data_IF_042631851020
#
_entry.id   IF_042631851020
#
_cell.length_a   1.000
_cell.length_b   1.000
_cell.length_c   1.000
_cell.angle_alpha   90.00
_cell.angle_beta   90.00
_cell.angle_gamma   90.00
#
_symmetry.space_group_name_H-M   'P 1'
#
loop_
_entity.id
_entity.type
_entity.pdbx_description
1 polymer ?
#
# COMPACT_ATOMS: atom_id res chain seq x y z
N UNK A 1 -12.01 -25.93 16.47
CA UNK A 1 -11.89 -25.26 18.21
C UNK A 1 -10.15 -24.74 17.67
N UNK A 2 -10.40 -23.21 17.94
CA UNK A 2 -9.26 -22.80 18.29
C UNK A 2 -8.30 -23.16 19.02
N UNK A 3 -6.90 -23.72 18.51
CA UNK A 3 -6.07 -24.39 19.98
C UNK A 3 -5.81 -22.51 21.14
N UNK A 4 -5.96 -22.73 22.00
CA UNK A 4 -4.99 -21.47 22.92
C UNK A 4 -4.30 -20.74 22.16
N UNK A 5 -3.80 -19.26 22.30
CA UNK A 5 -3.09 -18.40 21.71
C UNK A 5 -1.44 -19.16 23.08
N UNK A 6 -0.44 -19.23 22.38
CA UNK A 6 0.77 -18.82 23.64
C UNK A 6 0.84 -18.26 24.41
N UNK A 7 0.69 -17.15 24.22
CA UNK A 7 0.83 -16.52 25.12
C UNK A 7 -0.39 -16.38 26.88
N UNK A 8 -1.24 -16.37 25.86
CA UNK A 8 -2.68 -17.50 27.17
C UNK A 8 -2.02 -18.58 27.70
N UNK A 9 -1.44 -19.55 27.44
CA UNK A 9 -1.16 -21.25 28.10
C UNK A 9 0.03 -20.32 29.09
N UNK A 10 0.90 -18.97 28.38
CA UNK A 10 2.40 -18.30 29.33
C UNK A 10 1.49 -18.15 30.47
N UNK A 11 0.31 -17.33 30.40
CA UNK A 11 -0.50 -16.22 31.59
C UNK A 11 -1.04 -17.36 32.38
N UNK A 12 -1.94 -18.70 32.26
CA UNK A 12 -2.62 -19.62 32.80
C UNK A 12 -1.12 -20.49 33.94
N UNK A 13 -0.27 -20.62 33.06
CA UNK A 13 0.98 -20.91 33.63
C UNK A 13 1.76 -20.28 34.79
N UNK A 14 1.70 -19.21 34.61
CA UNK A 14 1.99 -18.02 36.08
C UNK A 14 0.86 -17.67 37.13
N UNK A 15 0.06 -17.84 36.70
CA UNK A 15 -1.08 -17.69 37.23
C UNK A 15 -1.48 -18.99 38.76
N UNK A 16 -1.10 -20.36 37.49
CA UNK A 16 -1.12 -21.38 38.63
C UNK A 16 0.19 -21.58 39.80
N UNK A 17 1.22 -20.86 38.95
CA UNK A 17 2.43 -21.09 39.93
C UNK A 17 2.14 -20.05 41.07
N UNK A 18 1.52 -19.02 41.33
CA UNK A 18 1.09 -17.90 41.67
C UNK A 18 0.00 -18.20 43.45
N UNK A 19 -0.89 -19.50 41.95
CA UNK A 19 -2.19 -19.99 43.11
C UNK A 19 -1.47 -21.35 43.91
N UNK A 20 -0.70 -21.94 43.32
CA UNK A 20 0.18 -23.25 44.04
C UNK A 20 1.73 -23.02 44.03
N UNK A 21 1.46 -22.29 45.79
CA UNK A 21 3.61 -22.54 46.08
C UNK A 21 4.46 -23.51 45.84
N UNK A 22 3.85 -24.44 45.57
CA UNK A 22 4.55 -25.75 45.40
C UNK A 22 4.39 -26.31 44.24
N UNK A 23 3.63 -25.77 43.48
CA UNK A 23 4.19 -25.77 42.06
C UNK A 23 5.41 -25.39 41.32
N UNK A 24 6.48 -26.56 40.85
CA UNK A 24 7.38 -26.16 40.22
C UNK A 24 7.20 -25.08 38.62
N UNK A 25 8.14 -24.50 38.36
CA UNK A 25 7.83 -24.03 36.98
C UNK A 25 8.47 -25.33 36.16
N UNK A 26 8.93 -26.30 36.23
CA UNK A 26 9.20 -27.21 34.99
C UNK A 26 8.12 -28.35 35.17
N UNK A 27 6.89 -28.20 36.20
CA UNK A 27 5.77 -28.73 35.92
C UNK A 27 4.64 -28.09 35.61
N UNK A 28 4.56 -26.71 36.18
CA UNK A 28 3.61 -26.00 35.21
C UNK A 28 3.82 -25.82 34.13
N UNK A 29 5.24 -25.99 33.20
CA UNK A 29 5.70 -26.13 31.92
C UNK A 29 4.96 -27.30 31.26
N UNK A 30 5.11 -28.40 31.89
CA UNK A 30 4.70 -29.38 31.25
C UNK A 30 3.44 -29.35 31.17
N UNK A 31 2.61 -28.86 32.38
CA UNK A 31 0.52 -28.93 32.32
C UNK A 31 0.15 -27.97 30.98
N UNK A 32 1.12 -26.95 30.93
CA UNK A 32 0.54 -25.95 29.75
C UNK A 32 1.27 -25.79 28.69
N UNK A 33 2.29 -26.49 28.28
CA UNK A 33 2.87 -27.26 26.89
C UNK A 33 3.25 -25.62 26.58
N UNK A 34 4.27 -25.06 27.30
CA UNK A 34 5.44 -24.02 27.22
C UNK A 34 6.48 -23.89 28.09
N UNK A 35 7.32 -23.55 27.42
CA UNK A 35 8.61 -23.29 27.93
C UNK A 35 9.37 -23.01 29.17
N UNK A 36 9.63 -23.76 30.23
CA UNK A 36 10.33 -23.46 30.95
C UNK A 36 11.24 -21.97 31.50
N UNK A 37 11.61 -22.28 30.20
CA UNK A 37 12.39 -20.68 30.14
C UNK A 37 11.30 -19.37 30.24
N UNK A 38 10.41 -19.61 28.86
CA UNK A 38 9.78 -18.43 28.73
C UNK A 38 8.45 -18.32 30.25
N UNK A 39 8.48 -18.56 30.96
CA UNK A 39 7.75 -18.42 32.30
C UNK A 39 8.82 -18.15 33.35
N UNK A 40 9.80 -18.60 32.93
CA UNK A 40 10.97 -17.34 34.23
C UNK A 40 11.18 -16.35 33.81
N UNK A 41 11.38 -15.77 32.36
CA UNK A 41 11.42 -14.35 31.29
C UNK A 41 10.11 -13.75 32.21
N UNK A 42 9.22 -14.18 31.50
CA UNK A 42 7.84 -13.42 32.18
C UNK A 42 7.30 -13.22 33.33
N UNK A 43 7.72 -14.38 34.86
CA UNK A 43 8.24 -14.30 36.06
C UNK A 43 9.20 -13.03 36.70
N UNK A 44 9.96 -12.30 35.80
CA UNK A 44 10.75 -11.90 35.73
C UNK A 44 10.89 -10.34 35.17
N UNK A 45 9.45 -10.34 34.53
CA UNK A 45 8.85 -8.83 34.17
C UNK A 45 8.87 -8.74 32.60
N UNK A 46 9.58 -10.14 32.04
CA UNK A 46 9.89 -9.59 30.53
C UNK A 46 8.91 -9.49 29.28
N UNK A 47 8.37 -8.59 29.12
CA UNK A 47 6.97 -8.55 27.97
C UNK A 47 7.42 -9.78 27.19
N UNK A 48 6.28 -9.68 26.52
CA UNK A 48 5.68 -10.88 25.00
C UNK A 48 6.38 -9.81 23.42
N UNK A 49 6.94 -10.70 23.05
CA UNK A 49 8.20 -9.59 21.73
C UNK A 49 6.91 -8.78 21.11
N UNK A 50 5.69 -9.39 21.14
CA UNK A 50 4.83 -8.77 19.93
C UNK A 50 4.15 -7.43 21.08
N UNK A 51 4.17 -7.09 22.09
CA UNK A 51 4.19 -6.27 22.83
C UNK A 51 5.09 -5.36 23.42
N UNK A 52 5.92 -5.43 23.15
CA UNK A 52 7.42 -5.10 23.35
C UNK A 52 7.64 -4.18 22.13
N UNK A 53 8.09 -2.74 22.61
CA UNK A 53 8.61 -2.05 21.62
C UNK A 53 9.84 -2.27 20.51
N UNK A 54 9.87 -1.95 19.44
CA UNK A 54 10.82 -2.21 18.87
C UNK A 54 12.24 -1.45 19.38
N UNK A 55 13.33 -1.66 19.62
CA UNK A 55 14.09 -0.84 19.85
C UNK A 55 14.61 0.07 18.99
N UNK A 56 14.11 -0.33 17.57
CA UNK A 56 14.38 0.64 16.39
C UNK A 56 12.98 2.08 16.51
N UNK A 57 12.59 2.12 17.27
CA UNK A 57 11.74 3.19 17.81
C UNK A 57 12.75 4.36 18.33
N UNK A 58 12.70 4.85 17.44
CA UNK A 58 13.54 6.52 17.24
C UNK A 58 12.50 7.50 17.98
N UNK A 59 11.36 7.40 17.66
CA UNK A 59 10.42 8.36 17.86
C UNK A 59 9.39 8.06 19.29
N UNK A 60 8.91 9.09 20.11
CA UNK A 60 7.71 8.59 20.61
C UNK A 60 6.47 8.10 20.48
N UNK A 61 5.55 7.79 20.86
CA UNK A 61 4.55 7.26 20.32
C UNK A 61 3.31 8.52 19.55
N UNK A 62 3.59 9.73 20.80
CA UNK A 62 3.01 10.77 20.33
C UNK A 62 3.85 11.63 19.13
N UNK A 63 5.25 11.48 18.74
CA UNK A 63 5.97 12.12 17.39
C UNK A 63 4.96 11.34 16.05
N UNK A 64 5.40 9.83 16.24
CA UNK A 64 4.80 9.00 15.43
C UNK A 64 3.27 9.22 14.69
N UNK A 65 2.43 9.26 16.02
CA UNK A 65 1.17 9.33 15.71
C UNK A 65 0.70 11.33 15.31
N UNK A 66 1.53 12.08 15.44
CA UNK A 66 1.56 13.52 14.49
C UNK A 66 2.19 13.19 13.56
N UNK A 67 3.27 12.70 13.05
CA UNK A 67 3.44 12.63 11.72
C UNK A 67 2.24 11.57 10.94
N UNK A 68 2.07 10.63 11.46
CA UNK A 68 0.42 10.18 10.71
C UNK A 68 -0.78 10.90 10.66
N UNK A 69 -0.42 11.76 11.63
CA UNK A 69 -2.05 13.14 11.25
C UNK A 69 -1.49 13.58 10.15
N UNK A 70 -0.03 14.28 10.26
CA UNK A 70 0.08 15.12 9.22
C UNK A 70 0.16 15.05 7.92
N UNK A 71 0.28 13.47 7.65
CA UNK A 71 0.73 12.61 6.02
C UNK A 71 -0.95 12.37 5.89
N UNK A 72 -1.93 12.14 6.94
CA UNK A 72 -3.13 12.06 6.63
C UNK A 72 -3.49 13.11 5.79
N UNK A 73 -3.01 14.35 6.43
CA UNK A 73 -3.71 15.99 6.09
C UNK A 73 -3.24 16.21 4.74
N UNK A 74 -1.45 16.27 4.27
CA UNK A 74 -1.72 16.03 3.34
C UNK A 74 -1.69 15.47 2.40
N UNK A 75 -2.89 13.50 2.44
CA UNK A 75 -3.42 13.21 1.38
C UNK A 75 -4.25 13.52 1.04
N UNK A 76 -4.99 14.42 1.71
CA UNK A 76 -6.73 14.65 2.10
C UNK A 76 -6.34 15.88 0.80
N UNK A 77 -5.29 17.41 1.00
CA UNK A 77 -5.49 18.40 0.27
C UNK A 77 -4.40 17.54 -1.27
N UNK A 78 -4.88 16.36 -1.30
CA UNK A 78 -4.40 15.75 -2.95
C UNK A 78 -2.21 15.83 -2.83
N UNK A 79 -1.47 15.96 -1.91
CA UNK A 79 -0.28 16.00 -1.86
C UNK A 79 0.32 15.28 -0.87
N UNK A 80 -0.15 14.04 -1.26
CA UNK A 80 1.02 12.89 -0.34
C UNK A 80 2.54 12.91 -0.67
N UNK A 81 2.98 12.77 0.68
CA UNK A 81 4.19 13.21 0.50
C UNK A 81 5.74 12.01 -0.01
N UNK A 82 6.20 12.10 -0.18
CA UNK A 82 7.05 11.03 -0.35
C UNK A 82 7.94 10.53 1.01
N UNK A 83 8.01 9.46 0.88
CA UNK A 83 8.90 8.63 1.76
C UNK A 83 10.23 9.51 2.57
N UNK A 84 10.83 10.02 1.63
CA UNK A 84 11.92 10.75 1.96
C UNK A 84 11.50 12.46 3.07
N UNK A 85 10.09 13.05 2.26
CA UNK A 85 9.45 13.84 3.09
C UNK A 85 9.29 13.19 4.52
N UNK A 86 9.08 11.98 4.53
CA UNK A 86 8.39 11.32 6.15
C UNK A 86 9.34 11.21 7.10
N UNK A 87 10.74 11.56 6.15
CA UNK A 87 11.92 11.03 6.85
C UNK A 87 12.53 12.25 7.45
N UNK A 88 12.15 13.53 6.21
CA UNK A 88 12.33 14.89 7.26
C UNK A 88 11.41 15.61 8.05
N UNK A 89 10.68 15.08 7.98
CA UNK A 89 9.80 15.70 9.16
C UNK A 89 10.32 14.83 10.51
N UNK A 90 10.35 13.57 10.26
CA UNK A 90 10.87 12.40 11.71
C UNK A 90 12.44 13.47 12.30
N UNK A 91 13.05 13.51 10.98
CA UNK A 91 14.22 14.33 11.46
C UNK A 91 14.04 15.69 12.23
N UNK A 92 13.05 16.62 11.77
CA UNK A 92 12.84 17.60 11.84
C UNK A 92 12.67 17.33 13.56
N UNK A 93 11.63 16.69 14.05
CA UNK A 93 11.48 16.39 15.25
C UNK A 93 12.99 15.77 16.54
N UNK A 94 13.78 15.07 15.67
CA UNK A 94 14.57 14.52 16.26
C UNK A 94 15.51 15.88 16.74
N UNK A 95 16.04 16.79 15.75
CA UNK A 95 16.99 18.03 15.92
C UNK A 95 16.29 18.90 16.84
N UNK A 96 14.55 18.78 17.19
CA UNK A 96 14.27 19.82 18.31
C UNK A 96 14.77 19.17 19.52
N UNK A 97 15.01 18.15 19.68
CA UNK A 97 15.18 17.03 21.12
C UNK A 97 16.80 16.82 21.03
N UNK A 98 17.84 17.36 20.01
CA UNK A 98 18.83 17.21 20.31
C UNK A 98 19.24 15.98 20.03
N UNK A 99 18.78 15.06 19.07
CA UNK A 99 18.47 13.54 19.00
C UNK A 99 19.49 13.35 17.55
N UNK A 100 19.70 12.31 17.06
CA UNK A 100 20.75 11.84 16.06
C UNK A 100 19.33 11.38 15.07
N UNK A 101 19.69 11.99 13.62
CA UNK A 101 18.50 11.53 12.63
C UNK A 101 18.31 9.65 12.85
N UNK A 102 17.26 9.37 12.00
CA UNK A 102 16.80 8.58 11.87
C UNK A 102 17.72 7.29 11.09
N UNK A 103 17.17 6.00 10.88
CA UNK A 103 18.18 5.37 9.83
C UNK A 103 17.78 5.54 8.40
N UNK A 104 18.36 4.96 7.31
CA UNK A 104 17.68 5.26 5.75
C UNK A 104 16.47 4.47 5.42
N UNK A 105 16.89 2.94 5.99
CA UNK A 105 15.46 2.07 6.21
C UNK A 105 14.10 2.91 7.27
N UNK A 106 14.16 3.73 7.99
CA UNK A 106 13.36 3.72 8.49
C UNK A 106 11.77 4.51 8.27
N UNK A 107 11.93 5.21 7.17
CA UNK A 107 10.62 5.71 6.41
C UNK A 107 9.77 4.48 6.15
N UNK A 108 10.39 3.85 5.22
CA UNK A 108 9.87 2.60 4.72
C UNK A 108 9.38 1.75 5.81
N UNK A 109 10.06 1.38 6.64
CA UNK A 109 9.76 0.26 7.81
C UNK A 109 8.34 0.99 8.72
N UNK A 110 8.39 2.57 8.80
CA UNK A 110 7.49 3.42 9.11
C UNK A 110 6.48 2.96 8.75
N UNK A 111 5.89 3.56 7.54
CA UNK A 111 4.82 3.53 6.39
C UNK A 111 4.84 1.32 6.26
N UNK A 112 5.48 0.95 6.80
CA UNK A 112 5.32 -0.66 6.83
C UNK A 112 4.69 -1.07 7.78
N UNK A 113 4.39 -0.41 9.55
CA UNK A 113 4.40 -0.52 10.26
C UNK A 113 2.85 -0.16 10.53
N UNK A 114 2.19 1.10 9.94
CA UNK A 114 1.30 1.84 10.11
C UNK A 114 0.15 1.38 8.87
N UNK A 115 -0.60 0.54 8.66
CA UNK A 115 -1.68 0.08 7.60
C UNK A 115 -2.50 1.44 7.52
N UNK A 116 -2.79 2.27 8.20
CA UNK A 116 -3.25 3.71 7.51
C UNK A 116 -2.65 4.49 6.76
N UNK A 117 -1.26 4.48 6.67
CA UNK A 117 -0.57 5.01 5.53
C UNK A 117 -0.29 4.09 4.40
N UNK A 118 -0.78 2.47 4.36
CA UNK A 118 -0.49 1.63 3.59
C UNK A 118 -0.91 2.16 1.72
N UNK A 119 -2.36 2.64 2.25
CA UNK A 119 -2.83 2.86 1.30
C UNK A 119 -2.53 4.40 0.29
N UNK A 120 -1.95 5.30 1.05
CA UNK A 120 -1.85 6.50 0.67
C UNK A 120 -0.67 6.64 -0.20
N UNK A 121 0.34 5.62 -0.06
CA UNK A 121 1.92 5.85 -0.92
C UNK A 121 1.50 4.62 -1.39
N UNK A 122 0.87 3.58 -1.58
CA UNK A 122 0.48 2.44 -2.73
C UNK A 122 -0.36 2.88 -4.13
N UNK A 123 -0.11 3.81 -4.88
CA UNK A 123 -0.27 4.40 -6.02
C UNK A 123 0.30 4.04 -6.80
N UNK A 124 0.38 2.63 -8.27
CA UNK A 124 1.18 3.11 -9.11
C UNK A 124 0.04 3.42 -9.94
N UNK A 125 0.84 4.37 -10.47
CA UNK A 125 0.55 5.68 -11.90
C UNK A 125 -0.58 4.72 -13.23
N UNK A 126 -0.93 4.61 -13.37
CA UNK A 126 -1.92 3.89 -14.54
C UNK A 126 -1.18 4.01 -15.91
N UNK A 127 -0.86 2.94 -16.39
CA UNK A 127 -0.13 2.69 -17.32
C UNK A 127 -0.82 3.03 -18.40
N UNK A 128 -2.14 2.63 -18.86
CA UNK A 128 -2.90 3.61 -19.74
C UNK A 128 -3.26 4.88 -19.94
N UNK A 129 -3.30 5.72 -18.76
CA UNK A 129 -3.03 7.01 -18.19
C UNK A 129 -1.70 7.94 -19.10
N UNK A 130 -0.79 6.91 -18.41
CA UNK A 130 0.30 7.72 -19.09
C UNK A 130 0.48 7.50 -20.57
N UNK A 131 0.52 6.81 -21.26
CA UNK A 131 0.22 6.89 -22.41
C UNK A 131 -0.92 7.83 -23.27
N UNK A 132 -1.95 8.16 -22.51
CA UNK A 132 -2.95 8.93 -22.77
C UNK A 132 -2.45 10.72 -22.49
N UNK A 133 -1.69 10.92 -21.72
CA UNK A 133 -0.73 11.81 -21.52
C UNK A 133 0.54 12.13 -21.95
N UNK A 134 1.02 11.51 -23.15
CA UNK A 134 1.68 11.71 -24.18
C UNK A 134 1.33 13.28 -24.62
N UNK A 135 2.72 14.42 -25.02
CA UNK A 135 2.70 15.44 -25.04
C UNK A 135 2.52 15.50 -26.39
N UNK A 136 2.73 14.26 -27.64
CA UNK A 136 2.34 14.30 -28.89
C UNK A 136 1.06 14.55 -28.83
N UNK A 137 0.12 13.30 -28.48
CA UNK A 137 -1.25 12.92 -28.43
C UNK A 137 -1.99 14.34 -27.86
N UNK A 138 -2.06 14.73 -26.91
CA UNK A 138 -2.08 16.23 -26.63
C UNK A 138 -2.02 16.79 -27.16
N UNK A 139 -0.75 17.99 -27.36
CA UNK A 139 -0.45 18.61 -28.68
C UNK A 139 -1.44 18.62 -30.17
N UNK A 140 -1.67 17.19 -30.90
CA UNK A 140 -2.23 16.48 -31.74
C UNK A 140 -3.48 16.91 -31.73
N UNK A 141 -4.49 16.64 -30.37
CA UNK A 141 -5.72 16.78 -30.33
C UNK A 141 -5.77 18.32 -29.67
N UNK A 142 -5.43 19.64 -28.77
CA UNK A 142 -5.35 20.54 -29.33
C UNK A 142 -5.45 21.52 -30.51
N UNK A 143 -4.42 20.67 -31.51
CA UNK A 143 -4.05 21.33 -32.89
C UNK A 143 -5.56 21.43 -33.59
N UNK A 144 -6.51 20.20 -33.01
CA UNK A 144 -7.18 19.53 -34.29
C UNK A 144 -8.73 20.75 -33.50
N UNK A 145 -9.17 20.82 -32.26
CA UNK A 145 -10.04 21.97 -31.74
C UNK A 145 -9.59 22.88 -32.10
N UNK A 146 -8.36 23.21 -32.18
CA UNK A 146 -7.67 24.95 -32.66
C UNK A 146 -8.33 25.11 -34.15
N UNK A 147 -8.20 24.05 -35.23
CA UNK A 147 -8.47 24.44 -36.56
C UNK A 147 -9.75 24.29 -36.83
N UNK A 148 -10.88 23.50 -36.04
CA UNK A 148 -12.22 23.74 -36.16
C UNK A 148 -12.99 24.64 -35.43
N UNK A 149 -12.26 25.50 -34.21
CA UNK A 149 -12.67 26.64 -33.88
C UNK A 149 -12.33 27.80 -34.88
N UNK A 150 -10.71 27.74 -35.38
CA UNK A 150 -11.07 28.25 -36.74
C UNK A 150 -11.60 28.52 -37.92
N UNK A 151 -11.97 27.32 -38.17
CA UNK A 151 -12.78 27.26 -38.94
C UNK A 151 -14.01 27.68 -39.28
N UNK A 152 -14.78 27.48 -38.00
CA UNK A 152 -16.18 28.03 -37.62
C UNK A 152 -16.11 29.43 -37.03
N UNK A 153 -15.20 30.21 -36.89
CA UNK A 153 -15.10 31.80 -36.96
C UNK A 153 -14.71 32.40 -38.04
N UNK A 154 -14.20 31.47 -39.44
CA UNK A 154 -14.09 32.15 -40.54
C UNK A 154 -15.11 31.67 -41.82
N UNK A 155 -16.49 31.24 -41.20
CA UNK A 155 -17.51 31.04 -41.58
C UNK A 155 -17.93 30.19 -42.95
N UNK A 156 -17.12 29.01 -43.07
CA UNK A 156 -17.25 27.89 -43.55
C UNK A 156 -18.62 26.91 -43.65
N UNK A 157 -19.65 27.11 -44.05
CA UNK A 157 -20.41 26.22 -44.27
C UNK A 157 -20.24 24.98 -44.55
N UNK A 158 -20.31 23.93 -43.40
CA UNK A 158 -19.87 22.45 -43.15
C UNK A 158 -21.12 21.85 -44.58
N UNK A 159 -20.72 21.78 -45.86
CA UNK A 159 -21.23 20.61 -46.54
C UNK A 159 -21.10 19.58 -46.74
N UNK A 160 -22.03 18.65 -46.17
CA UNK A 160 -22.39 17.24 -46.45
C UNK A 160 -21.15 16.09 -46.07
N UNK A 161 -21.73 15.68 -44.57
CA UNK A 161 -21.10 14.36 -44.59
C UNK A 161 -22.06 12.96 -44.47
N UNK A 162 -22.16 12.67 -46.15
CA UNK A 162 -22.52 11.67 -47.38
C UNK A 162 -21.67 10.54 -46.52
N UNK A 163 -22.66 9.37 -46.20
CA UNK A 163 -21.89 7.88 -45.43
C UNK A 163 -22.69 7.54 -46.39
N UNK A 164 -21.42 6.77 -48.17
CA UNK A 164 -21.25 6.06 -48.75
C UNK A 164 -20.23 5.94 -49.53
N UNK A 165 -19.41 5.05 -48.77
CA UNK A 165 -18.66 4.34 -49.99
C UNK A 165 -17.86 2.90 -49.15
N UNK A 166 -18.70 2.15 -48.98
CA UNK A 166 -17.89 0.27 -49.32
C UNK A 166 -17.40 0.78 -50.89
N UNK A 167 -16.49 -0.46 -50.68
CA UNK A 167 -15.71 -0.82 -52.26
C UNK A 167 -16.82 -2.39 -51.67
N UNK A 168 -17.75 -2.28 -52.98
CA UNK A 168 -17.71 -4.07 -53.81
C UNK A 168 -17.46 -4.46 -54.84
N UNK A 169 -17.03 -6.05 -54.86
CA UNK A 169 -16.75 -6.24 -56.03
C UNK A 169 -17.07 -6.56 -57.38
N UNK A 170 -16.01 -6.70 -57.83
CA UNK A 170 -15.90 -8.03 -58.84
C UNK A 170 -14.70 -8.12 -59.44
N UNK A 171 -13.73 -9.56 -60.22
CA UNK A 171 -13.78 -10.65 -59.97
C UNK A 171 -12.88 -11.47 -60.44
N UNK A 172 -12.40 -12.56 -60.57
CA UNK A 172 -12.76 -13.98 -60.02
C UNK A 172 -12.00 -14.97 -60.61
N UNK A 173 -12.06 -16.11 -60.55
CA UNK A 173 -11.37 -18.00 -60.61
C UNK A 173 -10.70 -17.96 -59.06
N UNK A 174 -10.62 -19.17 -58.71
CA UNK A 174 -11.73 -20.19 -58.88
C UNK A 174 -11.96 -21.39 -57.77
N UNK A 175 -12.47 -21.57 -57.84
CA UNK A 175 -13.03 -23.42 -57.19
C UNK A 175 -12.34 -24.20 -56.07
N UNK A 176 -13.15 -24.77 -55.02
CA UNK A 176 -13.31 -25.99 -54.40
C UNK A 176 -13.02 -26.01 -53.10
N UNK A 177 -14.17 -26.84 -52.44
CA UNK A 177 -14.10 -27.74 -50.82
C UNK A 177 -13.79 -26.85 -49.56
N UNK A 178 -14.37 -26.59 -49.07
CA UNK A 178 -15.17 -27.71 -48.40
C UNK A 178 -14.99 -28.37 -47.36
N UNK A 179 -15.08 -27.85 -46.11
CA UNK A 179 -15.44 -28.66 -44.77
C UNK A 179 -15.83 -27.32 -43.93
N UNK A 180 -17.07 -27.74 -43.27
CA UNK A 180 -17.29 -26.98 -41.63
C UNK A 180 -16.63 -27.67 -40.16
N UNK A 181 -16.76 -26.93 -39.89
CA UNK A 181 -17.02 -26.86 -38.56
C UNK A 181 -17.09 -25.39 -37.39
N UNK A 182 -18.39 -26.12 -36.58
CA UNK A 182 -18.55 -25.19 -35.22
C UNK A 182 -17.75 -25.77 -33.91
N UNK A 183 -17.31 -25.38 -33.22
CA UNK A 183 -18.25 -25.66 -31.71
C UNK A 183 -17.08 -24.75 -30.77
N UNK A 184 -17.89 -24.57 -29.34
CA UNK A 184 -17.81 -23.96 -27.92
C UNK A 184 -16.93 -22.71 -28.22
#
# INVERSE_FOLDING_TARGET
>A
MSSVPYEARVNLALEAIQKDQNLSIRAAAKIYGVSDRTIRRRRDGSAARHDTVPNSRKLTQLEEEAIVQYVIELCTRSFPPRLRGVEDMANQLLRTRDASAVGKNWASNFVRRRPELRMRFSRKYDYQRAKCEDPKVICEWFALVWNVKASDRNGLVWSGLDPQTGPDQTGSHTRTSGCAFNIT
#
